data_IF_871289425463
#
_entry.id   IF_871289425463
#
_cell.length_a   1.000
_cell.length_b   1.000
_cell.length_c   1.000
_cell.angle_alpha   90.00
_cell.angle_beta   90.00
_cell.angle_gamma   90.00
#
_symmetry.space_group_name_H-M   'P 1'
#
loop_
_entity.id
_entity.type
_entity.pdbx_description
1 polymer ?
#
# COMPACT_ATOMS: atom_id res chain seq x y z
N UNK A 1 3.85 3.95 -18.63
CA UNK A 1 4.02 3.95 -17.02
C UNK A 1 2.52 3.43 -16.88
N UNK A 2 2.06 2.00 -15.72
CA UNK A 2 0.74 1.86 -15.92
C UNK A 2 -0.28 3.57 -14.57
N UNK A 3 -1.12 3.95 -14.84
CA UNK A 3 -2.08 4.89 -14.51
C UNK A 3 -2.74 4.36 -13.93
N UNK A 4 -3.14 4.87 -12.55
CA UNK A 4 -3.75 4.80 -11.41
C UNK A 4 -4.91 6.20 -11.63
N UNK A 5 -6.25 6.40 -11.79
CA UNK A 5 -7.17 7.39 -11.36
C UNK A 5 -6.40 8.53 -10.44
N UNK A 6 -6.19 9.41 -10.28
CA UNK A 6 -6.28 10.77 -9.15
C UNK A 6 -7.46 11.28 -8.37
N UNK A 7 -7.23 10.57 -6.96
CA UNK A 7 -7.94 10.87 -5.58
C UNK A 7 -8.08 9.03 -5.17
N UNK A 8 -7.83 7.89 -6.16
CA UNK A 8 -8.20 6.91 -5.67
C UNK A 8 -7.60 6.56 -4.15
N UNK A 9 -8.05 6.10 -3.19
CA UNK A 9 -8.28 5.68 -2.11
C UNK A 9 -6.98 4.96 -2.25
N UNK A 10 -5.58 4.69 -2.26
CA UNK A 10 -4.93 3.52 -1.66
C UNK A 10 -5.25 2.87 -0.44
N UNK A 11 -4.68 1.34 -1.02
CA UNK A 11 -4.12 0.48 -0.21
C UNK A 11 -3.15 0.56 0.47
N UNK A 12 -2.80 0.46 1.52
CA UNK A 12 -1.50 0.57 2.15
C UNK A 12 -1.00 -0.97 3.20
N UNK A 13 -0.17 -1.09 2.69
CA UNK A 13 0.92 -2.38 3.50
C UNK A 13 1.75 -1.81 4.61
N UNK A 14 1.94 -2.35 5.68
CA UNK A 14 3.15 -1.74 6.61
C UNK A 14 3.93 -3.78 6.88
N UNK A 15 4.62 -3.83 5.97
CA UNK A 15 5.26 -4.90 6.05
C UNK A 15 6.85 -5.38 6.95
N UNK A 16 6.81 -6.10 8.07
CA UNK A 16 7.98 -6.06 8.95
C UNK A 16 7.81 -6.02 10.62
N UNK A 17 8.58 -7.04 11.39
CA UNK A 17 7.92 -6.43 12.32
C UNK A 17 8.57 -5.72 13.50
N UNK A 18 9.44 -4.71 13.05
CA UNK A 18 9.83 -3.62 13.39
C UNK A 18 8.86 -2.68 13.76
N UNK A 19 7.62 -2.54 12.62
CA UNK A 19 6.61 -1.65 13.13
C UNK A 19 5.56 -1.81 14.13
N UNK A 20 6.06 -3.06 15.05
CA UNK A 20 5.30 -2.98 15.80
C UNK A 20 6.47 -3.26 17.10
N UNK A 21 7.75 -3.87 16.88
CA UNK A 21 8.48 -4.28 18.44
C UNK A 21 8.81 -2.82 18.39
N UNK A 22 9.50 -1.79 17.67
CA UNK A 22 10.13 -0.23 17.78
C UNK A 22 9.36 0.55 17.78
N UNK A 23 9.35 1.29 19.11
CA UNK A 23 8.47 1.99 19.21
C UNK A 23 8.81 3.52 18.33
N UNK A 24 10.21 3.41 17.69
CA UNK A 24 10.33 4.26 16.65
C UNK A 24 9.96 3.99 15.55
N UNK A 25 9.93 3.20 14.88
CA UNK A 25 9.61 2.63 13.69
C UNK A 25 7.90 2.59 13.63
N UNK A 26 7.41 1.95 14.75
CA UNK A 26 5.50 2.27 14.74
C UNK A 26 5.15 3.64 14.73
N UNK A 27 5.94 4.51 15.37
CA UNK A 27 5.83 5.57 15.09
C UNK A 27 5.86 6.17 13.35
N UNK A 28 6.84 6.13 13.10
CA UNK A 28 6.92 6.27 11.73
C UNK A 28 5.94 5.72 10.78
N UNK A 29 5.65 4.40 11.07
CA UNK A 29 4.93 3.95 10.24
C UNK A 29 2.96 4.02 10.57
N UNK A 30 2.73 4.39 11.83
CA UNK A 30 1.50 5.45 12.08
C UNK A 30 1.52 6.67 11.01
N UNK A 31 2.96 7.64 10.90
CA UNK A 31 3.18 8.47 10.18
C UNK A 31 2.66 8.46 8.53
N UNK A 32 3.19 7.27 8.29
CA UNK A 32 2.84 7.35 6.82
C UNK A 32 1.63 6.76 6.32
N UNK A 33 0.63 6.06 7.43
CA UNK A 33 -0.39 5.69 7.31
C UNK A 33 -1.71 6.93 7.56
N UNK A 34 -0.97 7.99 7.98
CA UNK A 34 -1.68 9.18 8.21
C UNK A 34 -1.47 10.59 6.94
N UNK A 35 -0.16 10.13 6.49
CA UNK A 35 0.10 10.65 5.64
C UNK A 35 -1.11 10.07 4.24
N UNK A 36 -1.02 9.02 3.58
CA UNK A 36 -1.20 8.41 2.80
C UNK A 36 -2.96 8.09 2.56
N UNK A 37 -3.30 7.80 3.45
CA UNK A 37 -4.94 7.31 3.99
C UNK A 37 -5.93 8.14 3.45
N UNK A 38 -5.80 9.13 3.31
CA UNK A 38 -6.66 10.04 3.06
C UNK A 38 -8.43 10.60 4.09
N UNK A 39 -9.26 10.56 2.78
CA UNK A 39 -10.47 10.41 3.99
C UNK A 39 -10.64 9.12 4.06
N UNK A 40 -11.55 9.21 5.80
CA UNK A 40 -12.38 7.91 6.14
C UNK A 40 -13.31 7.95 5.67
N UNK A 41 -14.22 6.29 4.87
CA UNK A 41 -14.80 6.47 3.90
C UNK A 41 -15.70 5.00 4.96
N UNK A 42 -16.72 4.66 5.34
CA UNK A 42 -17.46 3.75 5.84
C UNK A 42 -17.95 2.52 4.91
N UNK A 43 -17.28 2.71 3.48
CA UNK A 43 -17.73 1.57 2.00
C UNK A 43 -16.69 1.99 0.84
N UNK A 44 -15.92 0.90 0.56
CA UNK A 44 -15.26 1.35 -0.55
C UNK A 44 -16.18 0.10 -1.92
N UNK A 45 -15.81 0.48 -3.23
CA UNK A 45 -16.20 -0.09 -3.95
C UNK A 45 -15.06 -0.94 -4.54
N UNK A 46 -15.36 -2.28 -4.87
CA UNK A 46 -14.07 -3.01 -5.47
C UNK A 46 -13.25 -2.65 -6.90
N UNK A 47 -13.92 -1.96 -7.25
CA UNK A 47 -13.31 -1.04 -8.78
C UNK A 47 -12.50 0.32 -8.14
N UNK A 48 -12.88 0.45 -7.18
CA UNK A 48 -11.64 1.20 -6.36
C UNK A 48 -10.37 0.98 -5.84
N UNK A 49 -10.24 -0.49 -5.74
CA UNK A 49 -8.63 -0.81 -5.54
C UNK A 49 -7.80 -1.13 -6.85
N UNK A 50 -7.35 0.05 -6.82
CA UNK A 50 -6.41 0.14 -8.10
C UNK A 50 -5.19 0.13 -7.69
N UNK A 51 -4.73 0.99 -6.63
CA UNK A 51 -3.32 1.65 -6.45
C UNK A 51 -3.59 0.36 -4.66
N UNK A 52 -1.85 0.05 -4.68
CA UNK A 52 -1.31 -0.34 -3.52
C UNK A 52 0.32 0.54 -2.91
N UNK A 53 0.16 0.61 -1.78
CA UNK A 53 1.41 1.43 -1.37
C UNK A 53 1.93 0.48 -0.62
N UNK A 54 3.27 -0.24 -0.62
CA UNK A 54 3.85 -1.06 0.38
C UNK A 54 5.13 0.12 0.87
N UNK A 55 4.60 -0.53 2.46
CA UNK A 55 5.55 -0.06 3.20
C UNK A 55 6.78 -1.42 3.70
N UNK A 56 7.82 -1.77 3.66
CA UNK A 56 8.54 -2.68 4.20
C UNK A 56 9.53 -2.12 4.93
N UNK A 57 9.77 -2.66 6.28
CA UNK A 57 10.72 -2.37 7.37
C UNK A 57 11.76 -3.46 6.98
N UNK A 58 13.29 -2.81 7.08
CA UNK A 58 14.05 -3.96 7.35
C UNK A 58 15.60 -3.17 7.35
N UNK A 59 16.37 -4.15 8.30
CA UNK A 59 17.44 -3.70 8.73
C UNK A 59 17.48 -1.94 8.87
N UNK A 60 16.49 -1.68 9.60
CA UNK A 60 16.73 -0.03 10.43
C UNK A 60 15.73 0.86 8.86
N UNK A 61 15.89 0.17 7.61
CA UNK A 61 15.18 1.01 6.66
C UNK A 61 14.03 1.07 6.25
N UNK A 62 13.16 1.81 5.55
CA UNK A 62 11.98 1.88 4.85
C UNK A 62 11.94 1.60 3.77
N UNK A 63 11.41 0.61 3.07
CA UNK A 63 11.27 0.77 1.58
C UNK A 63 9.81 0.97 0.99
N UNK A 64 9.82 1.80 0.20
CA UNK A 64 8.19 2.36 -0.32
C UNK A 64 8.13 1.88 -1.72
N UNK A 65 7.08 1.40 -1.93
CA UNK A 65 6.75 0.80 -3.23
C UNK A 65 5.33 0.80 -3.88
N UNK A 66 5.46 1.38 -5.10
CA UNK A 66 4.13 1.75 -5.63
C UNK A 66 3.41 0.80 -6.55
N UNK A 67 2.34 -0.01 -6.23
CA UNK A 67 2.19 -0.88 -7.07
C UNK A 67 0.13 -0.48 -7.72
N UNK A 68 0.12 -1.17 -8.95
CA UNK A 68 -1.33 -0.88 -9.46
C UNK A 68 -2.20 -2.44 -9.09
N UNK A 69 -2.93 -2.47 -8.80
CA UNK A 69 -3.93 -3.50 -8.56
C UNK A 69 -4.28 -4.08 -9.85
N UNK A 70 -4.36 -5.43 -10.36
CA UNK A 70 -4.76 -5.75 -11.45
C UNK A 70 -5.62 -7.16 -10.61
N UNK A 71 -7.27 -6.57 -10.91
CA UNK A 71 -8.57 -7.94 -10.83
C UNK A 71 -8.57 -9.14 -11.73
N UNK A 72 -7.90 -10.11 -12.01
CA UNK A 72 -8.03 -11.11 -12.57
C UNK A 72 -9.34 -12.00 -12.77
N UNK A 73 -10.07 -12.61 -13.22
CA UNK A 73 -10.86 -13.44 -13.27
C UNK A 73 -10.47 -14.75 -12.66
N UNK A 74 -11.02 -15.47 -11.79
CA UNK A 74 -10.57 -16.98 -10.85
C UNK A 74 -11.95 -17.93 -10.93
N UNK A 75 -11.99 -18.39 -10.34
CA UNK A 75 -12.96 -19.83 -10.22
C UNK A 75 -13.48 -19.79 -9.35
N UNK A 76 -13.22 -18.80 -7.86
CA UNK A 76 -14.07 -18.49 -6.30
C UNK A 76 -15.45 -17.31 -6.64
N UNK A 77 -15.30 -16.54 -5.23
CA UNK A 77 -16.08 -15.10 -5.66
C UNK A 77 -14.91 -14.20 -5.25
N UNK A 78 -13.60 -14.49 -4.99
CA UNK A 78 -12.51 -13.57 -4.97
C UNK A 78 -11.79 -13.58 -6.03
N UNK A 79 -11.18 -12.01 -6.85
CA UNK A 79 -10.21 -12.26 -8.19
C UNK A 79 -9.12 -12.60 -7.27
N UNK A 80 -8.72 -12.78 -8.69
CA UNK A 80 -7.36 -13.30 -8.47
C UNK A 80 -6.74 -11.77 -8.81
N UNK A 81 -5.39 -11.36 -7.29
CA UNK A 81 -4.59 -10.06 -8.23
C UNK A 81 -3.36 -10.57 -8.13
N UNK A 82 -3.25 -9.61 -9.16
CA UNK A 82 -1.65 -9.58 -9.31
C UNK A 82 -1.15 -7.84 -9.61
N UNK A 83 0.11 -7.90 -9.11
CA UNK A 83 0.75 -6.67 -9.13
C UNK A 83 1.30 -6.08 -10.04
N UNK A 84 1.23 -5.06 -10.13
CA UNK A 84 2.24 -4.16 -11.47
C UNK A 84 2.82 -2.92 -10.83
N UNK A 85 4.04 -2.76 -10.72
CA UNK A 85 5.06 -1.29 -10.51
C UNK A 85 5.09 -0.66 -11.56
N UNK A 86 4.05 0.64 -10.47
CA UNK A 86 4.29 2.14 -11.14
C UNK A 86 5.41 2.83 -10.90
N UNK A 87 5.93 2.52 -9.52
CA UNK A 87 6.45 3.66 -8.67
C UNK A 87 5.94 4.56 -8.17
N UNK A 88 6.35 5.76 -7.19
CA UNK A 88 7.98 6.14 -7.35
C UNK A 88 8.44 4.78 -6.27
N UNK A 89 9.76 4.43 -6.50
CA UNK A 89 10.21 3.26 -5.51
C UNK A 89 11.44 3.87 -4.93
N UNK A 90 11.26 4.45 -3.40
CA UNK A 90 11.82 4.63 -2.67
C UNK A 90 12.04 4.03 -1.17
N UNK A 91 13.59 4.15 -0.44
CA UNK A 91 14.37 4.34 0.16
C UNK A 91 14.66 4.81 1.75
N UNK A 92 14.36 4.85 2.58
CA UNK A 92 14.49 5.65 3.83
C UNK A 92 15.50 5.02 4.35
N UNK A 93 16.16 5.35 4.76
CA UNK A 93 17.35 5.60 5.83
C UNK A 93 17.46 6.24 7.05
#
# INVERSE_FOLDING_TARGET
TPKVMLGTKPCIILEGPEFESDSTMKRIGNLLVDFFKGPTLDMVRLQGLEELISFTAKDNMIYMRVYRVLLLKSATNVPRIELLEMGPSIDFK
#
